data_IF_937525374943
#
_entry.id   IF_937525374943
#
_cell.length_a   1.000
_cell.length_b   1.000
_cell.length_c   1.000
_cell.angle_alpha   90.00
_cell.angle_beta   90.00
_cell.angle_gamma   90.00
#
_symmetry.space_group_name_H-M   'P 1'
#
loop_
_entity.id
_entity.type
_entity.pdbx_description
1 polymer ?
#
# COMPACT_ATOMS: atom_id res chain seq x y z
N UNK A 1 -7.41 8.95 -8.75
CA UNK A 1 -7.60 8.16 -7.35
C UNK A 1 -6.51 9.26 -6.34
N UNK A 2 -5.58 9.17 -7.18
CA UNK A 2 -4.05 10.46 -6.71
C UNK A 2 -4.89 11.19 -5.87
N UNK A 3 -4.61 10.49 -4.50
CA UNK A 3 -4.60 11.44 -2.96
C UNK A 3 -5.97 11.47 -2.79
N UNK A 4 -6.72 10.30 -3.02
CA UNK A 4 -7.95 10.70 -2.17
C UNK A 4 -8.74 10.64 -0.85
N UNK A 5 -7.38 9.73 -0.22
CA UNK A 5 -7.14 9.88 1.05
C UNK A 5 -6.34 10.42 2.22
N UNK A 6 -5.52 10.99 1.32
CA UNK A 6 -4.24 12.06 1.65
C UNK A 6 -4.89 12.36 3.30
N UNK A 7 -4.06 12.00 4.29
CA UNK A 7 -4.20 12.57 5.74
C UNK A 7 -5.30 12.39 6.29
N UNK A 8 -5.97 11.24 5.52
CA UNK A 8 -7.01 10.56 6.86
C UNK A 8 -6.64 10.17 8.08
N UNK A 9 -7.45 10.12 9.32
CA UNK A 9 -6.83 9.65 10.13
C UNK A 9 -8.03 9.03 10.83
N UNK A 10 -8.81 7.86 10.18
CA UNK A 10 -9.71 7.10 10.12
C UNK A 10 -9.33 5.59 10.79
N UNK A 11 -9.41 5.08 11.98
CA UNK A 11 -8.68 3.84 12.62
C UNK A 11 -8.60 2.81 11.82
N UNK A 12 -9.96 2.62 11.43
CA UNK A 12 -10.41 1.17 10.19
C UNK A 12 -10.71 2.05 9.01
N UNK A 13 -9.96 1.82 8.15
CA UNK A 13 -10.92 2.65 6.88
C UNK A 13 -11.11 1.41 6.19
N UNK A 14 -12.28 1.06 5.75
CA UNK A 14 -12.67 0.45 4.96
C UNK A 14 -13.59 0.58 3.72
N UNK A 15 -12.43 0.10 2.93
CA UNK A 15 -13.34 0.58 1.52
C UNK A 15 -12.79 -0.40 0.61
N UNK A 16 -13.83 -1.32 1.16
CA UNK A 16 -14.05 -3.00 0.51
C UNK A 16 -15.43 -2.81 -0.42
N UNK A 17 -16.06 -1.65 -0.62
CA UNK A 17 -17.08 -1.56 -1.52
C UNK A 17 -16.82 -1.12 -2.90
N UNK A 18 -15.41 -0.36 -2.86
CA UNK A 18 -14.67 0.67 -3.81
C UNK A 18 -14.58 -0.39 -5.49
N UNK A 19 -15.04 -0.08 -6.57
CA UNK A 19 -15.05 -0.41 -7.57
C UNK A 19 -13.71 0.49 -8.23
N UNK A 20 -12.78 0.05 -8.18
CA UNK A 20 -10.74 0.40 -8.89
C UNK A 20 -10.76 -0.05 -10.18
N UNK A 21 -11.11 -1.21 -10.91
CA UNK A 21 -11.05 -1.94 -11.84
C UNK A 21 -10.53 -0.95 -13.23
N UNK A 22 -10.86 0.34 -13.21
CA UNK A 22 -10.90 1.25 -14.29
C UNK A 22 -9.61 2.01 -13.77
N UNK A 23 -8.87 2.33 -12.57
CA UNK A 23 -8.23 3.06 -12.10
C UNK A 23 -6.86 3.02 -12.42
N UNK A 24 -6.49 4.28 -13.28
CA UNK A 24 -5.10 3.88 -13.68
C UNK A 24 -3.82 4.98 -13.20
N UNK A 25 -3.87 5.69 -11.35
CA UNK A 25 -2.83 6.38 -11.09
C UNK A 25 -3.86 6.37 -9.52
N UNK A 26 -2.82 5.38 -8.21
CA UNK A 26 -3.32 5.58 -7.17
C UNK A 26 -2.10 5.97 -6.20
N UNK A 27 -1.28 6.92 -6.94
CA UNK A 27 -0.41 7.59 -6.72
C UNK A 27 -0.87 8.74 -5.39
N UNK A 28 0.09 8.29 -4.37
CA UNK A 28 -0.17 9.23 -2.29
C UNK A 28 -1.84 9.00 -2.33
N UNK A 29 -2.03 8.19 -2.49
CA UNK A 29 -3.58 7.53 -1.71
C UNK A 29 -4.01 7.47 -0.66
N UNK A 30 -2.76 7.06 -0.05
CA UNK A 30 -3.09 6.83 1.38
C UNK A 30 -1.64 7.30 2.34
N UNK A 31 -1.25 8.87 1.44
CA UNK A 31 0.06 9.25 1.84
C UNK A 31 -0.54 10.27 3.09
N UNK A 32 0.48 9.84 4.52
CA UNK A 32 0.46 10.73 5.68
C UNK A 32 -1.23 10.58 6.08
N UNK A 33 -1.30 9.10 6.20
CA UNK A 33 -2.37 8.34 7.03
C UNK A 33 -1.82 8.02 8.37
N UNK A 34 -1.87 8.90 9.37
CA UNK A 34 -0.71 9.09 10.35
C UNK A 34 -1.58 8.22 11.43
N UNK A 35 -2.90 8.13 11.39
CA UNK A 35 -3.95 6.92 12.63
C UNK A 35 -4.63 5.84 12.39
N UNK A 36 -4.48 5.83 11.18
CA UNK A 36 -5.17 4.63 10.46
C UNK A 36 -3.84 3.34 11.09
N UNK A 37 -4.99 2.58 11.58
CA UNK A 37 -4.52 1.51 11.94
C UNK A 37 -4.19 0.30 10.48
N UNK A 38 -5.83 -0.23 10.40
CA UNK A 38 -6.07 -1.26 9.62
C UNK A 38 -6.96 -0.60 8.34
N UNK A 39 -6.09 -0.98 6.98
CA UNK A 39 -6.66 -0.88 5.71
C UNK A 39 -7.62 -1.46 5.24
N UNK A 40 -8.38 -1.76 4.68
CA UNK A 40 -9.14 -2.94 4.02
C UNK A 40 -9.50 -2.37 2.77
N UNK A 41 -8.77 -3.20 1.99
CA UNK A 41 -8.87 -3.05 0.67
C UNK A 41 -9.44 -4.23 -0.13
N UNK A 42 -10.29 -4.94 0.17
CA UNK A 42 -10.51 -6.10 -0.28
C UNK A 42 -10.81 -6.74 -1.73
N UNK A 43 -11.49 -5.44 -2.41
CA UNK A 43 -12.26 -5.70 -3.80
C UNK A 43 -10.86 -4.99 -4.69
N UNK A 44 -10.27 -4.02 -4.31
CA UNK A 44 -8.97 -3.31 -5.05
C UNK A 44 -8.48 -4.40 -6.16
N UNK A 45 -8.97 -3.46 -7.45
CA UNK A 45 -8.26 -4.66 -8.62
C UNK A 45 -7.39 -3.18 -9.28
N UNK A 46 -6.14 -3.84 -9.36
CA UNK A 46 -4.52 -3.07 -9.96
C UNK A 46 -4.44 -2.80 -11.21
N UNK A 47 -5.57 -4.04 -11.87
CA UNK A 47 -4.59 -4.36 -13.42
C UNK A 47 -4.42 -3.58 -14.42
N UNK A 48 -4.95 -1.81 -13.71
CA UNK A 48 -4.60 -1.03 -14.81
C UNK A 48 -4.49 0.20 -14.40
N UNK A 49 -3.76 -0.08 -12.84
CA UNK A 49 -2.60 0.94 -12.33
C UNK A 49 -1.35 1.10 -12.62
N UNK A 50 -0.90 2.36 -13.06
CA UNK A 50 0.36 2.57 -13.79
C UNK A 50 1.06 3.35 -12.97
N UNK A 51 0.21 3.70 -11.98
CA UNK A 51 1.45 4.68 -10.92
C UNK A 51 0.97 4.78 -9.06
N UNK A 52 1.79 3.85 -8.67
CA UNK A 52 1.98 3.63 -7.15
C UNK A 52 2.55 4.60 -6.33
N UNK A 53 3.23 5.57 -7.21
CA UNK A 53 3.68 6.48 -6.34
C UNK A 53 3.18 6.78 -4.43
N UNK A 54 4.54 7.20 -3.68
CA UNK A 54 4.29 7.57 -2.30
C UNK A 54 2.44 6.89 -1.57
N UNK A 55 2.15 5.81 -2.70
CA UNK A 55 0.72 5.40 -1.79
C UNK A 55 0.62 5.30 -0.38
N UNK A 56 1.37 4.67 -0.01
CA UNK A 56 2.05 4.34 1.76
C UNK A 56 2.87 5.45 2.59
N UNK A 57 3.22 6.25 1.44
CA UNK A 57 4.00 6.56 2.75
C UNK A 57 3.92 8.14 3.07
N UNK A 58 4.91 7.93 4.15
CA UNK A 58 4.78 9.15 5.20
C UNK A 58 6.08 9.75 5.12
N UNK A 59 5.37 11.23 4.28
CA UNK A 59 6.29 12.30 4.37
C UNK A 59 6.54 13.39 4.82
N UNK A 60 5.68 13.39 6.20
CA UNK A 60 5.48 14.92 6.71
C UNK A 60 7.02 14.28 8.00
N UNK A 61 7.62 15.18 8.71
CA UNK A 61 8.44 15.62 9.22
C UNK A 61 7.94 15.23 10.46
N UNK A 62 8.57 13.78 11.48
CA UNK A 62 8.21 13.54 12.67
C UNK A 62 6.25 13.06 12.48
N UNK A 63 6.21 12.31 11.19
CA UNK A 63 4.93 11.67 11.04
C UNK A 63 4.67 10.92 12.55
N UNK A 64 3.72 10.45 12.56
CA UNK A 64 3.18 9.24 13.28
C UNK A 64 2.99 8.14 12.52
N UNK A 65 3.20 6.74 12.25
CA UNK A 65 2.96 5.52 12.31
C UNK A 65 1.94 4.37 12.99
N UNK A 66 1.17 4.49 12.79
CA UNK A 66 -0.20 3.43 13.35
C UNK A 66 -0.17 2.35 12.35
N UNK A 67 -0.22 2.38 11.25
CA UNK A 67 -0.81 1.55 10.38
C UNK A 67 -0.12 -0.03 10.41
N UNK A 68 -0.83 -0.84 10.75
CA UNK A 68 -0.07 -2.26 11.14
C UNK A 68 -0.30 -3.43 10.22
N UNK A 69 -1.56 -2.90 9.44
CA UNK A 69 -1.91 -4.16 8.59
C UNK A 69 -2.88 -3.72 7.39
N UNK A 70 -2.44 -4.04 5.99
CA UNK A 70 -3.62 -4.10 4.97
C UNK A 70 -4.17 -5.11 4.37
N UNK A 71 -5.41 -5.19 4.47
CA UNK A 71 -6.52 -6.92 4.36
C UNK A 71 -6.65 -6.45 2.37
N UNK A 72 -5.87 -7.57 1.74
CA UNK A 72 -6.24 -7.50 0.53
C UNK A 72 -7.07 -8.90 0.37
N UNK A 73 -8.04 -9.16 -1.02
CA UNK A 73 -7.88 -10.58 -1.32
C UNK A 73 -7.33 -10.78 -2.27
N UNK A 74 -6.47 -10.06 -3.32
CA UNK A 74 -5.44 -10.83 -4.09
C UNK A 74 -3.88 -9.59 -4.10
N UNK A 75 -3.38 -10.45 -4.05
CA UNK A 75 -1.75 -9.38 -4.53
C UNK A 75 -2.39 -8.27 -5.47
N UNK A 76 -1.75 -7.00 -5.65
CA UNK A 76 -1.52 -6.08 -6.45
C UNK A 76 -1.23 -6.29 -7.59
N UNK A 77 -2.03 -6.29 -8.69
CA UNK A 77 -1.29 -6.34 -10.45
C UNK A 77 -0.48 -5.13 -10.92
N UNK A 78 0.84 -5.47 -10.93
CA UNK A 78 1.70 -4.21 -11.21
C UNK A 78 2.60 -4.10 -12.47
N UNK A 79 1.57 -5.10 -13.47
CA UNK A 79 2.21 -5.08 -14.99
C UNK A 79 1.91 -3.90 -15.74
N UNK A 80 1.10 -3.33 -14.56
CA UNK A 80 0.73 -2.15 -15.95
C UNK A 80 1.86 -1.16 -15.66
N UNK A 81 3.19 -1.12 -14.66
CA UNK A 81 3.56 0.12 -14.29
C UNK A 81 4.68 -0.01 -15.27
N UNK A 82 5.23 0.96 -15.91
CA UNK A 82 6.40 1.05 -16.80
C UNK A 82 7.02 2.36 -16.87
N UNK A 83 7.16 2.77 -15.86
CA UNK A 83 8.46 3.86 -15.16
C UNK A 83 8.89 3.32 -13.56
N UNK A 84 9.98 4.08 -13.47
CA UNK A 84 10.23 3.72 -11.60
C UNK A 84 9.27 4.76 -10.88
N UNK A 85 9.25 3.65 -10.19
CA UNK A 85 8.09 4.59 -8.55
C UNK A 85 8.94 4.43 -7.18
N UNK A 86 8.50 5.43 -6.42
CA UNK A 86 9.05 6.03 -5.76
C UNK A 86 8.62 6.07 -4.93
N UNK A 87 8.98 5.77 -3.41
CA UNK A 87 8.38 5.92 -2.01
C UNK A 87 7.12 4.97 -1.43
N UNK A 88 7.15 3.59 -2.28
CA UNK A 88 5.66 3.86 -1.72
C UNK A 88 5.46 3.24 -0.20
N UNK A 89 5.87 2.91 0.29
CA UNK A 89 6.13 2.43 1.72
C UNK A 89 6.84 3.85 2.87
N UNK A 90 7.42 4.30 2.31
CA UNK A 90 8.24 5.67 3.09
C UNK A 90 7.96 6.02 4.27
N UNK A 91 8.84 5.69 5.71
CA UNK A 91 8.34 5.80 6.66
C UNK A 91 7.62 4.98 7.70
N UNK A 92 6.94 3.86 6.55
CA UNK A 92 6.38 2.59 7.49
C UNK A 92 7.41 1.80 8.24
N UNK A 93 6.96 2.26 9.63
CA UNK A 93 7.53 0.66 10.74
C UNK A 93 7.20 -0.14 11.18
N UNK A 94 5.68 0.16 11.24
CA UNK A 94 5.08 -0.64 12.22
C UNK A 94 4.11 -1.69 11.26
N UNK A 95 3.84 -1.09 9.81
CA UNK A 95 3.42 -2.02 8.78
C UNK A 95 4.23 -3.70 9.14
N UNK A 96 3.05 -4.39 9.10
CA UNK A 96 3.92 -6.42 8.96
C UNK A 96 2.82 -7.13 7.82
N UNK A 97 3.12 -8.19 7.20
CA UNK A 97 2.81 -8.41 6.45
C UNK A 97 1.60 -9.92 7.70
N UNK A 98 0.59 -10.55 6.90
CA UNK A 98 0.42 -10.93 7.50
C UNK A 98 0.80 -12.43 8.24
N UNK A 99 1.77 -13.08 8.35
CA UNK A 99 2.69 -13.93 8.73
C UNK A 99 3.45 -13.11 9.73
N UNK A 100 3.26 -11.20 9.71
CA UNK A 100 4.20 -11.17 10.67
C UNK A 100 5.81 -9.99 9.89
N UNK A 101 5.57 -10.83 8.54
CA UNK A 101 6.82 -10.42 7.60
C UNK A 101 7.10 -8.67 7.59
N UNK A 102 8.07 -8.18 7.28
CA UNK A 102 8.87 -7.23 7.06
C UNK A 102 9.41 -7.23 5.74
N UNK A 103 8.72 -6.56 4.87
CA UNK A 103 9.04 -6.63 3.61
C UNK A 103 10.88 -5.86 3.44
N UNK A 104 11.75 -5.98 3.05
CA UNK A 104 12.99 -5.71 2.72
C UNK A 104 13.17 -4.96 0.90
N UNK A 105 13.65 -3.95 0.71
CA UNK A 105 13.87 -3.39 -0.97
C UNK A 105 14.64 -2.67 0.00
N UNK A 106 15.27 -2.24 -1.71
CA UNK A 106 16.64 -1.11 -1.14
C UNK A 106 16.10 0.19 -1.45
N UNK A 107 14.91 0.44 -2.36
CA UNK A 107 14.23 1.35 -2.68
C UNK A 107 14.74 1.65 -4.33
N UNK A 108 15.52 1.20 -5.10
CA UNK A 108 15.97 0.98 -6.10
C UNK A 108 15.04 0.17 -7.50
N UNK A 109 15.12 0.66 -8.34
CA UNK A 109 14.58 -0.30 -9.63
C UNK A 109 12.93 -1.14 -9.09
N UNK A 110 12.11 -0.14 -8.31
CA UNK A 110 10.90 -0.83 -8.31
C UNK A 110 10.48 -2.20 -7.33
N UNK A 111 11.78 -1.94 -6.50
CA UNK A 111 12.06 -3.49 -5.59
C UNK A 111 10.75 -3.14 -4.31
N UNK A 112 10.04 -2.03 -4.39
CA UNK A 112 9.77 -1.84 -3.18
C UNK A 112 7.77 -2.30 -3.72
N UNK A 113 7.80 -2.43 -5.33
CA UNK A 113 6.44 -2.89 -5.43
C UNK A 113 6.47 -4.14 -5.81
N UNK A 114 7.42 -5.08 -5.27
CA UNK A 114 6.90 -6.63 -4.78
C UNK A 114 6.27 -7.06 -3.29
N UNK A 115 6.39 -5.74 -2.66
CA UNK A 115 6.15 -5.60 -1.32
C UNK A 115 4.38 -5.53 -1.36
N UNK A 116 3.94 -4.88 -2.31
CA UNK A 116 2.43 -4.70 -2.78
C UNK A 116 1.75 -6.18 -3.06
N UNK A 117 2.07 -7.56 -1.90
CA UNK A 117 1.17 -8.76 -1.92
C UNK A 117 1.08 -9.21 -1.11
N UNK A 118 0.59 -10.18 -0.84
CA UNK A 118 -0.11 -11.29 0.61
C UNK A 118 1.41 -11.33 1.09
N UNK A 119 1.62 -11.92 2.01
CA UNK A 119 2.80 -12.11 3.24
C UNK A 119 2.71 -13.22 2.94
N UNK A 120 3.54 -14.20 2.65
CA UNK A 120 3.36 -15.70 2.16
C UNK A 120 4.80 -16.64 2.66
N UNK A 121 5.09 -17.72 3.07
CA UNK A 121 6.24 -18.35 3.29
C UNK A 121 7.03 -18.54 1.88
N UNK A 122 8.39 -17.36 2.23
CA UNK A 122 9.56 -17.54 1.38
C UNK A 122 9.28 -16.07 0.38
N UNK A 123 8.22 -15.82 0.32
CA UNK A 123 7.87 -14.34 0.04
C UNK A 123 7.43 -13.49 0.59
N UNK A 124 7.94 -12.75 1.31
CA UNK A 124 7.15 -11.54 2.31
C UNK A 124 6.91 -10.71 1.28
N UNK A 125 5.42 -9.85 2.18
CA UNK A 125 4.72 -8.90 1.66
C UNK A 125 4.13 -8.24 2.81
N UNK A 126 3.45 -7.28 2.11
CA UNK A 126 2.67 -6.13 3.62
C UNK A 126 1.67 -6.62 3.77
N UNK A 127 1.02 -7.22 2.79
CA UNK A 127 -0.53 -7.89 3.05
C UNK A 127 -0.98 -8.88 3.68
N UNK A 128 -2.21 -8.23 4.65
CA UNK A 128 -2.76 -9.43 4.98
C UNK A 128 -4.13 -9.86 4.51
N UNK A 129 -4.00 -11.08 3.74
CA UNK A 129 -5.43 -12.12 3.53
C UNK A 129 -6.27 -11.92 4.41
N UNK A 130 -7.38 -11.12 3.53
CA UNK A 130 -8.67 -11.86 4.33
C UNK A 130 -8.73 -13.50 4.08
#
# INVERSE_FOLDING_TARGET
MSGMFYGTNIPNLDLSSFNTQNVTDMSRMFEDTEYTVKLYLNNFDTRNVQDFTEMFSLSRRYAIDSLTNIYVKNDFNISSVSKQIFNVFKGRRTLRGGNGSKCSFSGYNNEALKCLRIDRPGEAGYFTQI
#
